data_IF_620164844993
#
_entry.id   IF_620164844993
#
_cell.length_a   1.000
_cell.length_b   1.000
_cell.length_c   1.000
_cell.angle_alpha   90.00
_cell.angle_beta   90.00
_cell.angle_gamma   90.00
#
_symmetry.space_group_name_H-M   'P 1'
#
loop_
_entity.id
_entity.type
_entity.pdbx_description
1 polymer ?
#
# COMPACT_ATOMS: atom_id res chain seq x y z
N UNK A 1 11.53 -11.33 -19.85
CA UNK A 1 12.38 -12.28 -18.24
C UNK A 1 12.08 -11.40 -17.18
N UNK A 2 11.39 -12.88 -16.32
CA UNK A 2 11.16 -12.54 -15.35
C UNK A 2 12.19 -12.22 -14.01
N UNK A 3 12.92 -11.33 -13.43
CA UNK A 3 13.55 -11.70 -11.77
C UNK A 3 12.71 -12.59 -10.80
N UNK A 4 13.44 -13.25 -10.39
CA UNK A 4 12.60 -13.85 -9.09
C UNK A 4 12.48 -13.09 -7.94
N UNK A 5 12.03 -13.35 -6.86
CA UNK A 5 11.06 -13.11 -5.94
C UNK A 5 11.56 -13.67 -4.54
N UNK A 6 12.57 -13.80 -3.45
CA UNK A 6 13.09 -14.88 -2.98
C UNK A 6 12.97 -14.05 -1.29
N UNK A 7 12.62 -14.90 -0.47
CA UNK A 7 12.22 -15.14 1.10
C UNK A 7 13.47 -15.75 1.66
N UNK A 8 13.66 -14.73 3.15
CA UNK A 8 14.49 -15.89 3.77
C UNK A 8 13.64 -15.47 5.42
N UNK A 9 13.76 -15.80 6.55
CA UNK A 9 13.74 -15.87 7.64
C UNK A 9 14.59 -15.86 8.77
N UNK A 10 14.73 -15.11 9.57
CA UNK A 10 15.44 -14.81 10.83
C UNK A 10 16.73 -15.43 10.94
N UNK A 11 17.91 -14.46 11.32
CA UNK A 11 18.99 -14.94 12.14
C UNK A 11 18.36 -14.87 13.23
N UNK A 12 19.04 -15.62 14.75
CA UNK A 12 19.10 -15.45 16.45
C UNK A 12 19.63 -14.58 16.94
N UNK A 13 18.80 -13.76 17.91
CA UNK A 13 19.20 -13.19 19.07
C UNK A 13 18.58 -11.44 18.15
N UNK A 14 18.78 -10.12 18.87
CA UNK A 14 18.29 -9.18 19.40
C UNK A 14 17.90 -8.16 18.13
N UNK A 15 16.46 -7.72 18.42
CA UNK A 15 15.71 -7.02 18.11
C UNK A 15 13.98 -7.43 18.48
N UNK A 16 13.25 -7.23 19.56
CA UNK A 16 11.84 -7.64 19.80
C UNK A 16 10.87 -6.18 19.08
N UNK A 17 11.19 -5.74 17.90
CA UNK A 17 9.95 -4.97 17.03
C UNK A 17 9.08 -5.59 16.18
N UNK A 18 8.60 -7.02 16.62
CA UNK A 18 7.04 -7.30 16.45
C UNK A 18 7.08 -8.43 17.40
N UNK A 19 6.32 -8.29 18.53
CA UNK A 19 6.23 -9.21 19.15
C UNK A 19 4.45 -9.56 19.81
N UNK A 20 3.86 -10.45 19.75
CA UNK A 20 2.00 -9.90 19.10
C UNK A 20 1.20 -11.24 19.51
N UNK A 21 2.32 -12.67 19.79
CA UNK A 21 1.05 -13.85 20.27
C UNK A 21 -0.15 -14.21 19.87
N UNK A 22 -0.48 -15.25 18.88
CA UNK A 22 -0.99 -16.51 19.68
C UNK A 22 -2.16 -16.63 20.66
N UNK A 23 -2.73 -17.84 20.64
CA UNK A 23 -3.22 -19.03 19.72
C UNK A 23 -4.74 -19.68 20.78
N UNK A 24 -5.41 -20.54 20.56
CA UNK A 24 -6.27 -20.87 19.20
C UNK A 24 -7.49 -21.65 19.90
N UNK A 25 -8.65 -22.51 18.91
CA UNK A 25 -9.48 -22.05 17.70
C UNK A 25 -10.90 -22.70 17.46
N UNK A 26 -11.56 -22.85 16.86
CA UNK A 26 -12.54 -23.39 16.56
C UNK A 26 -13.74 -24.17 17.00
N UNK A 27 -15.44 -23.65 16.30
CA UNK A 27 -16.25 -24.94 17.65
C UNK A 27 -18.01 -24.23 17.18
N UNK A 28 -18.53 -24.13 15.76
CA UNK A 28 -19.90 -24.10 15.96
C UNK A 28 -20.75 -23.24 16.84
N UNK A 29 -22.21 -23.72 16.36
CA UNK A 29 -23.17 -22.73 16.74
C UNK A 29 -24.60 -23.76 17.22
N UNK A 30 -25.45 -23.20 18.57
CA UNK A 30 -26.10 -21.96 18.31
C UNK A 30 -25.88 -21.57 19.51
N UNK A 31 -26.86 -20.55 20.10
CA UNK A 31 -27.78 -19.67 20.09
C UNK A 31 -27.97 -18.19 20.42
N UNK A 32 -28.83 -17.64 20.39
CA UNK A 32 -29.26 -15.99 20.69
C UNK A 32 -28.93 -15.73 22.55
N UNK A 33 -28.55 -14.57 22.68
CA UNK A 33 -29.15 -14.17 23.66
C UNK A 33 -27.90 -12.22 23.31
N UNK A 34 -28.37 -11.08 23.28
CA UNK A 34 -27.48 -9.86 23.66
C UNK A 34 -28.67 -8.71 24.53
N UNK A 35 -27.93 -7.83 24.91
CA UNK A 35 -26.64 -7.47 25.50
C UNK A 35 -26.76 -6.77 27.05
N UNK A 36 -25.75 -6.17 27.50
CA UNK A 36 -25.54 -5.17 27.76
C UNK A 36 -23.88 -4.48 28.44
N UNK A 37 -23.44 -3.31 28.06
CA UNK A 37 -21.93 -2.46 28.85
C UNK A 37 -22.50 -2.38 30.01
N UNK A 38 -21.66 -1.97 30.81
CA UNK A 38 -21.81 -0.93 32.40
C UNK A 38 -21.24 0.24 31.63
N UNK A 39 -21.59 1.37 31.82
CA UNK A 39 -20.86 2.98 31.57
C UNK A 39 -21.11 3.38 32.92
N UNK A 40 -20.67 3.46 33.72
CA UNK A 40 -21.09 4.18 35.05
C UNK A 40 -21.77 4.07 36.34
N UNK A 41 -21.45 4.52 37.42
CA UNK A 41 -22.29 4.24 38.64
C UNK A 41 -23.28 4.93 38.67
N UNK A 42 -24.35 4.52 39.03
CA UNK A 42 -25.49 5.66 40.05
C UNK A 42 -26.93 4.67 40.30
N UNK A 43 -27.05 4.89 41.51
CA UNK A 43 -28.08 4.42 42.56
C UNK A 43 -29.58 4.07 41.69
N UNK A 44 -29.97 2.58 42.49
CA UNK A 44 -31.00 2.52 42.82
C UNK A 44 -32.79 2.57 42.30
N UNK A 45 -33.34 2.34 41.53
CA UNK A 45 -34.89 1.67 42.28
C UNK A 45 -35.22 0.12 41.80
N UNK A 46 -36.22 -0.05 42.59
CA UNK A 46 -37.34 -1.59 42.36
C UNK A 46 -38.36 -1.41 41.44
N UNK A 47 -39.27 -2.50 40.84
CA UNK A 47 -40.14 -2.89 40.38
C UNK A 47 -39.66 -3.07 38.55
N UNK A 48 -40.55 -3.96 37.96
CA UNK A 48 -41.37 -4.97 38.42
C UNK A 48 -41.95 -5.71 37.32
N UNK A 49 -41.98 -7.07 37.29
CA UNK A 49 -42.52 -7.99 35.97
C UNK A 49 -43.81 -7.26 35.14
N UNK A 50 -43.61 -8.07 34.28
CA UNK A 50 -44.27 -9.08 33.07
C UNK A 50 -43.91 -9.97 31.87
N UNK A 51 -44.02 -10.66 31.14
CA UNK A 51 -44.11 -11.38 30.42
C UNK A 51 -44.95 -10.77 28.89
N UNK A 52 -44.49 -11.49 27.51
CA UNK A 52 -45.44 -12.23 26.82
C UNK A 52 -44.85 -12.68 25.72
N UNK A 53 -45.50 -13.16 25.25
CA UNK A 53 -45.52 -14.91 24.05
C UNK A 53 -45.47 -14.37 22.97
N UNK A 54 -45.17 -15.24 21.96
CA UNK A 54 -45.32 -15.63 20.77
C UNK A 54 -45.54 -14.53 18.81
N UNK A 55 -45.33 -15.24 18.27
CA UNK A 55 -45.81 -15.12 16.69
C UNK A 55 -45.30 -14.68 15.53
N UNK A 56 -44.98 -16.46 15.35
CA UNK A 56 -44.16 -16.94 14.15
C UNK A 56 -45.43 -16.87 12.56
N UNK A 57 -45.63 -15.90 12.01
CA UNK A 57 -46.00 -16.44 10.67
C UNK A 57 -45.26 -15.85 9.40
N UNK A 58 -44.85 -16.69 8.62
CA UNK A 58 -44.73 -16.51 6.75
C UNK A 58 -45.62 -16.28 6.42
N UNK A 59 -45.18 -15.61 4.73
CA UNK A 59 -46.06 -15.38 3.59
C UNK A 59 -45.19 -15.35 2.52
N UNK A 60 -45.43 -16.50 1.83
CA UNK A 60 -45.00 -16.44 0.09
C UNK A 60 -45.98 -16.06 -0.63
N UNK A 61 -45.43 -14.91 -1.40
CA UNK A 61 -45.94 -13.96 -2.11
C UNK A 61 -44.55 -13.67 -3.69
N UNK A 62 -45.55 -13.28 -4.93
CA UNK A 62 -45.00 -13.16 -6.28
C UNK A 62 -44.40 -11.99 -5.99
N UNK A 63 -43.29 -11.81 -7.38
CA UNK A 63 -42.79 -12.23 -7.90
C UNK A 63 -43.19 -11.21 -9.72
N UNK A 64 -42.10 -10.55 -10.17
CA UNK A 64 -42.09 -9.90 -11.81
C UNK A 64 -41.54 -8.87 -11.53
N UNK A 65 -40.56 -8.19 -12.60
CA UNK A 65 -39.93 -7.61 -13.55
C UNK A 65 -39.00 -6.44 -12.85
N UNK A 66 -38.97 -5.58 -13.73
CA UNK A 66 -38.16 -4.26 -13.47
C UNK A 66 -36.92 -3.81 -13.68
N UNK A 67 -35.85 -4.57 -14.07
CA UNK A 67 -34.52 -3.79 -14.02
C UNK A 67 -34.63 -2.98 -15.30
N UNK A 68 -33.78 -1.67 -15.56
CA UNK A 68 -33.25 -1.05 -16.52
C UNK A 68 -34.08 0.04 -16.96
N UNK A 69 -34.38 1.47 -16.40
CA UNK A 69 -35.34 2.49 -17.01
C UNK A 69 -35.04 3.45 -16.21
N UNK A 70 -33.88 3.67 -16.32
CA UNK A 70 -32.84 5.05 -15.86
C UNK A 70 -31.83 5.35 -16.76
N UNK A 71 -31.59 4.92 -18.15
CA UNK A 71 -30.43 5.79 -18.58
C UNK A 71 -30.74 4.97 -19.84
N UNK A 72 -31.72 6.61 -20.33
CA UNK A 72 -31.92 6.63 -22.11
C UNK A 72 -31.90 8.06 -21.97
N UNK A 73 -33.04 8.86 -20.78
CA UNK A 73 -33.38 10.07 -21.44
C UNK A 73 -32.05 11.65 -21.09
N UNK A 74 -31.27 11.08 -21.43
CA UNK A 74 -30.11 12.14 -21.47
C UNK A 74 -28.81 11.82 -22.51
N UNK A 75 -28.71 11.33 -23.52
CA UNK A 75 -27.99 10.84 -24.49
C UNK A 75 -28.55 10.48 -25.49
N UNK A 76 -29.00 11.18 -26.46
CA UNK A 76 -29.72 10.61 -27.67
C UNK A 76 -30.95 11.78 -28.13
N UNK A 77 -30.00 12.43 -29.43
CA UNK A 77 -30.99 13.74 -29.86
C UNK A 77 -30.34 14.10 -30.97
N UNK A 78 -29.76 13.39 -31.35
CA UNK A 78 -28.70 13.93 -33.26
C UNK A 78 -29.66 14.43 -34.16
N UNK A 79 -30.33 15.35 -34.33
CA UNK A 79 -31.52 15.54 -35.39
C UNK A 79 -30.98 16.41 -36.28
N UNK A 80 -31.05 16.57 -37.62
CA UNK A 80 -30.99 17.29 -38.73
C UNK A 80 -31.73 18.22 -39.31
N UNK A 81 -32.02 19.35 -39.53
CA UNK A 81 -32.82 20.07 -40.40
C UNK A 81 -31.69 21.12 -41.53
N UNK A 82 -32.53 21.72 -42.45
CA UNK A 82 -31.67 22.17 -43.29
C UNK A 82 -32.59 23.04 -44.43
N UNK A 83 -32.28 24.14 -44.65
CA UNK A 83 -33.25 25.54 -45.26
C UNK A 83 -33.10 26.17 -44.30
N UNK A 84 -32.95 28.14 -44.44
CA UNK A 84 -33.10 28.77 -46.14
C UNK A 84 -31.96 29.70 -45.90
N UNK A 85 -31.80 29.95 -47.65
CA UNK A 85 -30.48 30.92 -47.47
C UNK A 85 -31.54 32.23 -47.94
N UNK A 86 -30.72 33.53 -46.84
CA UNK A 86 -30.99 34.95 -47.80
C UNK A 86 -29.92 35.77 -47.65
N UNK A 87 -29.56 36.36 -48.29
CA UNK A 87 -28.62 37.42 -48.48
C UNK A 87 -28.55 38.64 -47.66
N UNK A 88 -27.53 39.35 -47.38
CA UNK A 88 -26.52 40.87 -47.17
C UNK A 88 -25.39 41.06 -46.61
N UNK A 89 -24.90 41.42 -47.25
CA UNK A 89 -23.71 42.28 -47.42
C UNK A 89 -23.22 42.61 -45.78
N UNK A 90 -21.49 42.79 -45.45
CA UNK A 90 -20.82 42.78 -44.26
C UNK A 90 -20.72 43.99 -43.80
N UNK A 91 -21.63 44.13 -42.27
CA UNK A 91 -20.57 44.99 -41.77
C UNK A 91 -19.66 44.29 -40.33
N UNK A 92 -18.17 45.10 -40.09
CA UNK A 92 -17.35 44.77 -39.56
C UNK A 92 -17.62 44.96 -37.81
N UNK A 93 -17.47 43.61 -37.06
CA UNK A 93 -17.51 43.38 -36.19
C UNK A 93 -16.11 42.48 -35.28
N UNK A 94 -15.22 43.29 -34.54
CA UNK A 94 -13.65 42.71 -33.83
C UNK A 94 -14.64 42.02 -33.22
N UNK A 95 -14.48 40.81 -33.43
CA UNK A 95 -14.67 39.54 -31.85
C UNK A 95 -13.87 38.55 -31.78
N UNK A 96 -13.17 39.15 -30.70
CA UNK A 96 -12.13 38.27 -29.93
C UNK A 96 -12.31 37.19 -29.58
N UNK A 97 -12.69 36.22 -30.36
CA UNK A 97 -12.75 34.69 -30.26
C UNK A 97 -11.49 34.40 -29.73
N UNK A 98 -11.64 34.21 -28.25
CA UNK A 98 -10.08 33.47 -27.69
C UNK A 98 -10.08 32.04 -27.58
N UNK A 99 -9.12 31.53 -28.54
CA UNK A 99 -9.29 29.59 -28.77
C UNK A 99 -8.81 29.18 -27.10
N UNK A 100 -9.33 28.50 -26.52
CA UNK A 100 -9.68 28.12 -25.33
C UNK A 100 -9.11 27.06 -24.89
N UNK A 101 -8.44 26.10 -26.20
CA UNK A 101 -8.12 25.00 -25.98
C UNK A 101 -5.93 25.16 -25.63
N UNK A 102 -5.70 25.88 -24.99
CA UNK A 102 -4.71 25.63 -24.26
C UNK A 102 -4.40 24.81 -23.41
N UNK A 103 -3.46 23.21 -23.75
CA UNK A 103 -2.82 22.08 -23.12
C UNK A 103 -2.17 22.46 -21.69
N UNK A 104 -3.33 22.55 -20.39
CA UNK A 104 -2.89 22.37 -19.44
C UNK A 104 -1.38 22.07 -18.88
N UNK A 105 -0.31 22.53 -19.56
CA UNK A 105 0.91 21.97 -18.93
C UNK A 105 0.80 22.93 -17.51
N UNK A 106 0.20 22.53 -16.47
CA UNK A 106 0.83 23.27 -15.20
C UNK A 106 2.37 23.27 -14.76
N UNK A 107 2.80 24.42 -14.94
CA UNK A 107 3.89 24.98 -13.99
C UNK A 107 4.12 25.19 -12.46
N UNK A 108 3.23 24.72 -11.91
CA UNK A 108 3.08 24.83 -10.32
C UNK A 108 3.63 24.12 -9.83
N UNK A 109 4.10 24.55 -8.70
CA UNK A 109 4.94 24.35 -7.28
C UNK A 109 5.47 25.30 -6.78
N UNK A 110 6.33 25.42 -5.89
CA UNK A 110 7.27 26.63 -4.73
C UNK A 110 7.27 25.83 -3.46
N UNK A 111 7.13 27.02 -2.55
CA UNK A 111 7.23 26.48 -1.44
C UNK A 111 5.90 25.73 -0.55
N UNK A 112 6.04 24.65 0.02
CA UNK A 112 5.36 24.09 1.47
C UNK A 112 3.93 25.00 1.55
N UNK A 113 4.61 26.40 1.84
CA UNK A 113 3.62 27.45 2.73
C UNK A 113 2.67 27.82 1.84
N UNK A 114 3.04 28.03 0.11
CA UNK A 114 2.37 28.13 -1.15
C UNK A 114 0.74 26.50 -1.39
N UNK A 115 1.51 26.07 -1.10
CA UNK A 115 0.82 24.59 -1.12
C UNK A 115 -0.38 25.16 0.03
N UNK A 116 -0.12 25.24 1.39
CA UNK A 116 -1.22 25.49 2.21
C UNK A 116 -1.89 26.34 1.61
N UNK A 117 -1.48 27.31 1.04
CA UNK A 117 -2.60 28.88 1.05
C UNK A 117 -3.54 28.32 -0.03
N UNK A 118 -2.90 27.40 -1.45
CA UNK A 118 -3.35 27.29 -2.65
C UNK A 118 -5.01 26.63 -1.68
N UNK A 119 -4.32 25.41 -0.95
CA UNK A 119 -5.44 24.30 -0.46
C UNK A 119 -6.43 24.96 -0.03
N UNK A 120 -6.04 26.04 0.97
CA UNK A 120 -7.27 27.22 1.81
C UNK A 120 -8.32 27.74 0.64
N UNK A 121 -7.38 28.46 -0.46
CA UNK A 121 -7.86 28.68 -1.50
C UNK A 121 -9.00 28.76 -1.99
N UNK A 122 -8.59 27.14 -2.48
CA UNK A 122 -9.79 26.21 -2.97
C UNK A 122 -10.85 25.39 -2.51
N UNK A 123 -11.00 25.69 -0.98
CA UNK A 123 -11.96 25.08 -0.30
C UNK A 123 -13.15 25.91 -1.00
N UNK A 124 -14.06 24.54 -0.93
CA UNK A 124 -15.71 24.33 -1.48
C UNK A 124 -15.66 24.72 -2.88
N UNK A 125 -14.54 25.11 -3.54
CA UNK A 125 -14.42 25.17 -4.90
C UNK A 125 -15.05 23.96 -5.54
N UNK A 126 -15.66 23.73 -6.88
CA UNK A 126 -15.89 22.28 -7.46
C UNK A 126 -14.48 21.56 -7.88
N UNK A 127 -14.45 20.23 -8.10
CA UNK A 127 -13.30 19.66 -7.47
C UNK A 127 -11.97 19.65 -8.92
N UNK A 128 -12.63 19.71 -10.04
CA UNK A 128 -11.50 20.43 -10.91
C UNK A 128 -10.51 21.42 -10.53
N UNK A 129 -10.30 22.25 -9.65
CA UNK A 129 -9.52 23.19 -9.26
C UNK A 129 -8.71 22.32 -8.57
N UNK A 130 -8.98 21.07 -7.95
CA UNK A 130 -7.05 20.37 -7.79
C UNK A 130 -6.16 20.00 -8.90
N UNK A 131 -6.81 20.33 -10.24
CA UNK A 131 -5.65 20.19 -11.24
C UNK A 131 -4.65 21.32 -10.63
N UNK A 132 -4.86 22.65 -10.24
CA UNK A 132 -4.22 23.24 -9.80
C UNK A 132 -2.47 23.21 -8.59
N UNK A 133 -2.91 22.02 -8.22
CA UNK A 133 -1.96 21.18 -7.45
C UNK A 133 -0.94 20.29 -8.40
N UNK A 134 -0.70 19.89 -9.37
CA UNK A 134 0.14 19.56 -10.45
C UNK A 134 1.00 19.99 -11.02
N UNK A 135 2.01 19.34 -10.80
CA UNK A 135 3.67 19.81 -10.48
C UNK A 135 4.17 18.89 -11.76
N UNK A 136 4.92 20.08 -12.80
CA UNK A 136 5.41 19.38 -13.97
C UNK A 136 6.70 18.73 -13.56
N UNK A 137 6.95 17.68 -13.92
CA UNK A 137 8.96 17.40 -14.38
C UNK A 137 9.75 18.02 -13.59
N UNK A 138 10.43 17.32 -12.38
CA UNK A 138 11.53 18.11 -12.39
C UNK A 138 11.07 19.79 -11.22
N UNK A 139 9.79 19.81 -11.66
CA UNK A 139 9.39 20.75 -10.30
C UNK A 139 8.99 19.91 -9.16
N UNK A 140 8.31 20.83 -7.92
CA UNK A 140 7.56 20.45 -6.88
C UNK A 140 7.06 21.39 -6.22
N UNK A 141 6.66 21.10 -4.75
CA UNK A 141 6.45 21.52 -3.36
C UNK A 141 7.30 21.46 -2.36
N UNK A 142 8.41 22.48 -2.45
CA UNK A 142 9.06 21.28 -1.21
C UNK A 142 8.98 22.22 0.16
N UNK A 143 9.36 20.94 0.93
CA UNK A 143 8.94 21.37 2.47
C UNK A 143 9.99 21.95 3.13
N UNK A 144 9.78 22.45 4.31
CA UNK A 144 11.07 23.27 5.36
C UNK A 144 12.04 22.33 5.57
N UNK A 145 11.97 20.85 5.77
CA UNK A 145 12.80 19.91 5.84
C UNK A 145 13.37 19.39 4.61
N UNK A 146 13.20 19.93 3.82
CA UNK A 146 13.89 19.96 2.55
C UNK A 146 13.49 18.99 1.11
N UNK A 147 12.53 18.11 1.80
CA UNK A 147 11.99 17.22 0.97
C UNK A 147 11.30 17.77 -0.14
N UNK A 148 10.81 16.92 -1.28
CA UNK A 148 10.59 17.71 -2.62
C UNK A 148 8.91 16.39 -2.68
N UNK A 149 7.68 17.18 -2.49
CA UNK A 149 6.87 16.25 -2.75
C UNK A 149 6.15 16.81 -4.62
N UNK A 150 5.79 16.26 -5.66
CA UNK A 150 5.22 16.07 -6.91
C UNK A 150 4.02 15.36 -6.95
N UNK A 151 2.91 16.25 -7.02
CA UNK A 151 1.77 16.19 -7.22
C UNK A 151 1.34 15.90 -8.92
N UNK A 152 1.64 14.64 -9.65
CA UNK A 152 0.98 14.11 -10.83
C UNK A 152 -0.51 14.68 -10.86
N UNK A 153 -0.73 14.21 -12.08
CA UNK A 153 -2.49 14.47 -12.27
C UNK A 153 -2.98 14.51 -11.55
N UNK A 154 -3.95 15.29 -11.06
CA UNK A 154 -5.22 15.27 -10.04
C UNK A 154 -6.36 14.25 -10.97
N UNK A 155 -6.65 13.56 -9.68
CA UNK A 155 -7.81 12.17 -10.13
C UNK A 155 -9.24 13.61 -10.38
N UNK A 156 -9.71 12.94 -11.30
CA UNK A 156 -10.59 13.81 -12.11
C UNK A 156 -12.03 13.98 -11.65
N UNK A 157 -12.79 13.14 -10.57
CA UNK A 157 -13.54 13.14 -9.62
C UNK A 157 -13.49 12.26 -8.17
N UNK A 158 -14.29 12.43 -7.34
CA UNK A 158 -13.93 11.78 -6.01
C UNK A 158 -13.86 9.84 -5.91
N UNK A 159 -14.71 9.90 -6.89
CA UNK A 159 -14.47 8.23 -7.27
C UNK A 159 -13.49 7.89 -8.20
N UNK A 160 -12.61 8.95 -9.39
CA UNK A 160 -11.40 8.13 -10.10
C UNK A 160 -10.63 7.53 -9.41
N UNK A 161 -9.53 7.15 -9.72
CA UNK A 161 -8.55 6.41 -9.00
C UNK A 161 -7.68 7.75 -8.43
N UNK A 162 -7.09 7.27 -7.07
CA UNK A 162 -6.22 8.63 -6.56
C UNK A 162 -5.17 8.98 -7.17
N UNK A 163 -4.96 10.49 -6.57
CA UNK A 163 -3.73 10.78 -7.03
C UNK A 163 -2.29 10.70 -6.33
N UNK A 164 -1.94 10.38 -7.88
CA UNK A 164 -0.32 10.11 -7.95
C UNK A 164 0.27 11.31 -7.35
N UNK A 165 1.71 11.14 -6.08
CA UNK A 165 2.42 11.64 -5.48
C UNK A 165 3.77 10.97 -5.58
N UNK A 166 4.71 11.96 -6.26
CA UNK A 166 6.10 11.45 -5.30
C UNK A 166 6.60 12.06 -4.87
N UNK A 167 7.11 11.31 -3.42
CA UNK A 167 8.06 12.85 -2.48
C UNK A 167 9.68 12.03 -2.82
N UNK A 168 10.63 12.77 -3.31
CA UNK A 168 11.52 12.74 -3.17
C UNK A 168 12.57 13.52 -1.85
N UNK A 169 13.69 12.36 -1.29
CA UNK A 169 14.30 12.88 -0.26
C UNK A 169 15.74 13.06 -0.56
N UNK A 170 16.36 13.56 -0.66
CA UNK A 170 17.81 13.91 -1.09
C UNK A 170 18.84 13.27 -0.02
N UNK A 171 19.95 12.89 0.37
CA UNK A 171 20.77 12.39 1.16
C UNK A 171 21.01 13.27 2.37
N UNK A 172 21.23 14.63 2.34
CA UNK A 172 21.28 15.84 3.45
C UNK A 172 20.21 15.83 4.23
N UNK A 173 18.70 15.50 3.60
CA UNK A 173 17.72 15.31 4.52
C UNK A 173 17.08 14.11 5.04
N UNK A 174 17.27 12.66 3.94
CA UNK A 174 16.81 11.59 4.65
C UNK A 174 18.05 11.05 5.71
N UNK A 175 19.19 11.61 5.92
CA UNK A 175 20.76 11.26 6.27
C UNK A 175 20.69 9.82 6.59
N UNK A 176 20.67 8.75 5.47
CA UNK A 176 20.77 7.56 5.11
C UNK A 176 22.24 7.90 4.87
N UNK A 177 22.64 6.92 5.66
CA UNK A 177 24.09 6.09 5.04
C UNK A 177 24.76 5.67 3.77
N UNK A 178 25.72 6.35 3.61
CA UNK A 178 26.30 5.90 2.27
C UNK A 178 26.52 4.44 2.08
N UNK A 179 26.74 3.52 3.28
CA UNK A 179 26.76 2.30 3.32
C UNK A 179 25.29 1.39 3.17
N UNK A 180 24.39 2.03 3.03
CA UNK A 180 22.88 1.72 2.63
C UNK A 180 22.88 1.50 1.09
N UNK A 181 23.91 1.84 0.08
CA UNK A 181 23.42 1.83 -1.45
C UNK A 181 24.53 1.89 -2.13
N UNK A 182 25.70 1.21 -1.71
CA UNK A 182 27.07 0.87 -2.25
C UNK A 182 26.79 0.44 -3.49
N UNK A 183 25.79 -0.17 -3.78
CA UNK A 183 25.46 -1.29 -5.14
C UNK A 183 24.05 -1.65 -4.79
N UNK A 184 23.15 -2.11 -6.03
CA UNK A 184 22.06 -2.37 -6.20
C UNK A 184 21.49 -3.53 -5.60
N UNK A 185 22.01 -4.51 -4.79
CA UNK A 185 21.16 -5.09 -3.97
C UNK A 185 20.73 -4.38 -2.57
N UNK A 186 22.11 -3.68 -2.17
CA UNK A 186 22.01 -3.16 -1.10
C UNK A 186 20.86 -1.45 -1.11
N UNK A 187 20.85 -1.13 -2.49
CA UNK A 187 19.79 -0.14 -3.00
C UNK A 187 18.52 -0.39 -3.18
N UNK A 188 18.23 -2.14 -3.62
CA UNK A 188 17.06 -2.72 -3.61
C UNK A 188 16.22 -3.03 -2.18
N UNK A 189 17.40 -3.42 -0.71
CA UNK A 189 16.90 -4.07 0.22
C UNK A 189 17.05 -3.05 0.86
N UNK A 190 17.16 -1.99 0.97
CA UNK A 190 17.16 -0.21 1.78
C UNK A 190 15.26 0.23 1.22
N UNK A 191 15.40 -0.05 -0.57
CA UNK A 191 13.94 0.14 -0.60
C UNK A 191 13.05 -0.10 -0.05
N UNK A 192 12.99 -1.30 -0.03
CA UNK A 192 12.22 -2.43 0.55
C UNK A 192 11.85 -2.13 2.08
N UNK A 193 13.19 -2.30 2.83
CA UNK A 193 12.94 -1.81 4.19
C UNK A 193 12.24 -0.36 4.38
N UNK A 194 12.27 0.36 3.93
CA UNK A 194 11.97 1.80 3.93
C UNK A 194 10.27 1.45 3.38
N UNK A 195 9.87 0.90 2.28
CA UNK A 195 8.27 0.85 1.78
C UNK A 195 7.83 -0.09 3.34
N UNK A 196 8.94 -0.77 3.66
CA UNK A 196 7.57 -1.77 4.91
C UNK A 196 7.61 -0.79 6.31
N UNK A 197 8.31 -0.24 6.37
CA UNK A 197 8.30 1.01 7.31
C UNK A 197 7.04 2.02 7.02
N UNK A 198 7.14 2.51 5.78
CA UNK A 198 6.07 3.66 5.30
C UNK A 198 4.53 2.88 5.58
N UNK A 199 4.54 1.67 5.10
CA UNK A 199 3.27 1.15 4.87
C UNK A 199 2.91 0.53 6.52
N UNK A 200 3.62 0.55 7.34
CA UNK A 200 3.06 -0.11 9.00
C UNK A 200 2.90 1.05 9.67
N UNK A 201 3.84 2.45 9.28
CA UNK A 201 3.36 3.41 9.66
C UNK A 201 2.33 3.79 8.99
N UNK A 202 1.75 4.16 7.96
CA UNK A 202 0.30 4.62 7.22
C UNK A 202 -0.50 3.47 7.87
N UNK A 203 -0.60 2.59 8.16
CA UNK A 203 -1.48 1.72 8.81
C UNK A 203 -1.47 2.23 10.78
N UNK A 204 -0.31 2.28 11.18
CA UNK A 204 -0.43 2.89 12.80
C UNK A 204 -1.03 4.24 12.93
N UNK A 205 -0.87 4.88 12.68
CA UNK A 205 -1.21 6.08 12.14
C UNK A 205 -2.97 6.35 11.48
N UNK A 206 -3.64 5.21 11.05
CA UNK A 206 -4.50 5.32 9.88
C UNK A 206 -4.55 6.41 9.14
N UNK A 207 -3.34 6.35 8.19
CA UNK A 207 -3.72 7.55 7.21
C UNK A 207 -4.20 6.82 5.86
N UNK A 208 -4.80 5.94 5.78
CA UNK A 208 -5.31 4.65 4.60
C UNK A 208 -6.44 5.27 5.43
N UNK A 209 -6.83 5.22 6.38
CA UNK A 209 -8.54 5.44 6.45
C UNK A 209 -8.94 6.69 5.99
N UNK A 210 -9.60 6.60 4.75
CA UNK A 210 -11.15 7.83 4.50
C UNK A 210 -11.51 8.47 5.56
N UNK A 211 -12.10 9.47 5.07
CA UNK A 211 -12.80 10.55 6.10
C UNK A 211 -14.20 9.86 5.85
N UNK A 212 -14.45 8.92 5.78
CA UNK A 212 -16.17 8.01 5.78
C UNK A 212 -15.51 6.99 6.91
N UNK A 213 -14.58 6.83 7.60
CA UNK A 213 -14.08 5.84 9.04
C UNK A 213 -14.74 6.57 9.86
N UNK A 214 -14.33 8.00 10.07
CA UNK A 214 -13.74 8.75 11.41
C UNK A 214 -15.34 9.05 11.55
N UNK A 215 -16.14 8.92 11.13
CA UNK A 215 -17.81 9.64 11.25
C UNK A 215 -19.12 8.41 11.54
N UNK A 216 -18.69 7.10 10.97
CA UNK A 216 -19.33 6.00 11.69
C UNK A 216 -20.67 5.91 10.84
N UNK A 217 -21.51 7.05 10.31
CA UNK A 217 -22.52 6.62 9.40
C UNK A 217 -22.17 6.06 8.22
N UNK A 218 -23.49 5.50 7.27
CA UNK A 218 -23.51 5.07 5.95
C UNK A 218 -23.26 6.40 5.01
N UNK A 219 -22.20 6.53 4.62
CA UNK A 219 -21.84 8.63 4.16
C UNK A 219 -22.58 8.24 3.00
N UNK A 220 -23.81 8.66 2.17
CA UNK A 220 -24.32 8.49 1.48
C UNK A 220 -23.61 9.41 0.17
N UNK A 221 -24.21 9.46 -0.95
CA UNK A 221 -23.48 10.01 -2.32
C UNK A 221 -22.69 11.35 -2.00
N UNK A 222 -24.10 12.33 -1.26
CA UNK A 222 -23.24 13.67 -1.20
C UNK A 222 -22.30 13.75 -0.04
N UNK A 223 -21.87 12.83 0.58
CA UNK A 223 -20.87 12.63 2.21
C UNK A 223 -19.53 13.23 1.35
N UNK A 224 -18.87 13.38 3.14
CA UNK A 224 -17.47 13.01 3.11
C UNK A 224 -16.43 12.02 2.19
N UNK A 225 -15.84 12.06 1.50
CA UNK A 225 -15.02 11.33 0.55
C UNK A 225 -13.36 11.46 0.73
N UNK A 226 -12.76 10.46 0.31
CA UNK A 226 -11.28 10.62 0.43
C UNK A 226 -10.28 11.24 1.45
N UNK A 227 -9.07 11.39 1.85
CA UNK A 227 -8.57 11.54 2.51
C UNK A 227 -7.45 10.78 2.88
N UNK A 228 -7.41 9.76 2.48
CA UNK A 228 -7.14 8.21 3.06
C UNK A 228 -5.52 8.75 1.73
N UNK A 229 -4.42 8.66 2.73
CA UNK A 229 -2.74 7.87 1.64
C UNK A 229 -2.19 6.69 1.80
N UNK A 230 -2.50 6.19 0.16
CA UNK A 230 -2.59 4.61 0.17
C UNK A 230 -0.43 4.71 -0.40
N UNK A 231 -0.46 3.95 0.50
CA UNK A 231 0.54 3.17 0.08
C UNK A 231 0.91 1.84 -0.56
N UNK A 232 1.37 1.11 -1.29
CA UNK A 232 2.32 -0.25 -1.62
C UNK A 232 2.29 -1.26 -0.79
N UNK A 233 1.32 -2.21 -0.56
CA UNK A 233 1.71 -3.34 0.18
C UNK A 233 2.95 -4.69 -0.05
N UNK A 234 3.73 -4.52 0.93
CA UNK A 234 4.65 -4.73 0.67
C UNK A 234 5.13 -6.53 0.84
N UNK A 235 4.56 -7.25 -0.41
CA UNK A 235 5.38 -8.72 0.01
C UNK A 235 6.13 -9.46 0.27
N UNK A 236 6.27 -10.77 0.80
CA UNK A 236 7.18 -11.15 1.82
C UNK A 236 8.55 -11.10 1.12
N UNK A 237 8.35 -10.65 -0.46
CA UNK A 237 9.71 -10.95 -0.85
C UNK A 237 10.60 -9.74 -1.29
N UNK A 238 11.99 -9.79 -1.01
CA UNK A 238 12.62 -8.35 -1.20
C UNK A 238 13.09 -8.23 -2.51
N UNK A 239 11.98 -7.52 -3.33
CA UNK A 239 12.29 -7.11 -4.94
C UNK A 239 12.69 -5.93 -5.19
N UNK A 240 13.08 -5.23 -6.20
CA UNK A 240 13.09 -3.91 -7.23
C UNK A 240 11.38 -3.35 -7.30
N UNK A 241 11.29 -2.29 -6.73
CA UNK A 241 9.48 -1.86 -7.18
C UNK A 241 9.76 0.09 -6.92
N UNK A 242 9.01 0.14 -7.67
CA UNK A 242 8.66 1.68 -7.89
C UNK A 242 8.11 2.63 -6.53
N UNK A 243 7.91 1.62 -5.51
CA UNK A 243 7.01 2.44 -4.41
C UNK A 243 7.88 3.36 -3.44
N UNK A 244 9.43 2.19 -3.07
CA UNK A 244 10.23 3.31 -2.37
C UNK A 244 11.79 2.87 -3.19
N UNK A 245 12.39 3.86 -4.14
CA UNK A 245 13.53 3.39 -4.79
C UNK A 245 14.52 4.48 -3.45
N UNK A 246 15.88 3.63 -3.85
CA UNK A 246 17.00 4.46 -3.66
C UNK A 246 17.96 4.51 -4.40
N UNK A 247 18.59 5.19 -5.33
CA UNK A 247 19.71 6.01 -6.43
C UNK A 247 21.19 5.68 -5.86
N UNK A 248 21.50 5.82 -7.07
CA UNK A 248 23.31 5.48 -6.55
C UNK A 248 23.95 7.06 -6.01
N UNK A 249 23.03 7.89 -6.11
CA UNK A 249 23.26 9.01 -5.10
C UNK A 249 22.85 9.25 -4.08
N UNK A 250 21.89 8.25 -3.34
CA UNK A 250 21.06 8.03 -2.58
C UNK A 250 19.76 8.43 -2.18
N UNK A 251 19.63 9.23 -3.07
CA UNK A 251 18.07 10.06 -3.24
C UNK A 251 17.09 9.20 -3.13
N UNK A 252 16.05 9.28 -2.01
CA UNK A 252 15.09 8.09 -1.67
C UNK A 252 13.95 8.72 -2.43
N UNK A 253 13.31 8.14 -3.13
CA UNK A 253 12.15 8.40 -4.12
C UNK A 253 11.03 7.06 -3.89
N UNK A 254 9.81 8.01 -3.40
CA UNK A 254 9.00 7.29 -2.56
C UNK A 254 7.71 7.65 -3.91
N UNK A 255 6.71 6.80 -3.88
CA UNK A 255 5.87 6.91 -4.40
C UNK A 255 4.24 6.41 -3.58
N UNK A 256 3.47 7.13 -3.18
CA UNK A 256 1.81 7.30 -2.86
C UNK A 256 0.70 7.40 -3.58
N UNK A 257 -0.38 7.56 -3.34
CA UNK A 257 -1.35 7.98 -3.97
C UNK A 257 -1.98 8.39 -2.66
N UNK A 258 -2.75 9.58 -2.77
CA UNK A 258 -3.21 10.27 -2.11
C UNK A 258 -4.99 10.58 -2.69
N UNK A 259 -5.73 10.20 -2.00
CA UNK A 259 -7.34 10.58 -2.25
C UNK A 259 -8.29 11.79 -2.18
N UNK A 260 -8.05 12.65 -2.85
CA UNK A 260 -8.14 13.72 -2.64
C UNK A 260 -9.57 14.84 -1.93
N UNK A 261 -9.48 14.94 -0.94
CA UNK A 261 -10.65 14.91 -0.19
C UNK A 261 -11.96 15.81 -0.64
N UNK A 262 -13.17 15.32 -0.70
CA UNK A 262 -14.27 16.45 -0.99
C UNK A 262 -15.95 15.68 -0.58
N UNK A 263 -16.65 16.54 -0.91
CA UNK A 263 -18.04 16.93 0.03
C UNK A 263 -18.74 16.60 -1.53
N UNK A 264 -19.44 15.54 -1.97
CA UNK A 264 -20.05 15.69 -3.17
C UNK A 264 -19.28 15.79 -4.30
N UNK A 265 -19.13 16.90 -4.69
CA UNK A 265 -18.62 17.59 -5.81
C UNK A 265 -17.51 19.02 -5.46
N UNK A 266 -17.41 19.75 -4.18
CA UNK A 266 -16.84 20.32 -3.61
C UNK A 266 -15.77 19.99 -2.59
N UNK A 267 -14.30 20.59 -2.85
CA UNK A 267 -13.38 20.75 -2.47
C UNK A 267 -13.22 20.73 -0.89
N UNK A 268 -12.55 19.92 -0.03
CA UNK A 268 -12.42 19.91 1.11
C UNK A 268 -10.78 20.29 1.69
N UNK A 269 -10.64 21.88 1.02
CA UNK A 269 -9.77 22.34 0.67
C UNK A 269 -8.74 22.54 2.35
N UNK A 270 -9.91 22.21 3.95
CA UNK A 270 -8.77 22.40 4.51
C UNK A 270 -8.59 21.25 4.93
N UNK A 271 -9.40 19.89 4.89
CA UNK A 271 -8.85 18.45 4.89
C UNK A 271 -7.81 17.86 4.31
N UNK A 272 -7.56 18.64 3.07
CA UNK A 272 -6.17 18.23 2.05
C UNK A 272 -5.04 19.14 2.63
N UNK A 273 -5.38 20.35 3.39
CA UNK A 273 -4.18 20.86 3.92
C UNK A 273 -4.29 19.96 5.31
N UNK A 274 -4.59 19.45 6.37
CA UNK A 274 -4.26 18.65 7.34
C UNK A 274 -3.62 17.71 6.61
N UNK A 275 -3.82 16.91 5.73
CA UNK A 275 -3.12 15.78 5.01
C UNK A 275 -1.85 16.31 4.68
N UNK A 276 -1.44 16.96 3.80
CA UNK A 276 -0.03 17.77 3.34
C UNK A 276 0.77 18.12 4.01
N UNK A 277 -0.27 18.98 5.51
CA UNK A 277 0.44 19.60 6.73
C UNK A 277 1.38 18.75 8.08
N UNK A 278 0.27 17.80 8.07
CA UNK A 278 0.55 17.54 9.56
C UNK A 278 0.50 15.88 8.85
N UNK A 279 -0.23 14.75 8.19
CA UNK A 279 -0.19 13.40 7.71
C UNK A 279 0.69 13.55 7.27
N UNK A 280 1.33 13.70 5.95
CA UNK A 280 2.37 13.15 4.94
C UNK A 280 3.63 13.85 5.45
N UNK A 281 4.23 14.83 6.58
CA UNK A 281 5.46 14.82 6.92
C UNK A 281 5.26 14.09 7.94
N UNK A 282 4.57 14.16 8.80
CA UNK A 282 5.14 12.91 9.64
C UNK A 282 5.38 11.92 9.60
N UNK A 283 4.36 11.04 8.15
CA UNK A 283 4.60 10.14 7.49
C UNK A 283 5.86 9.64 6.95
N UNK A 284 6.37 10.57 6.56
CA UNK A 284 7.83 10.65 5.84
C UNK A 284 8.72 10.45 6.55
N UNK A 285 8.75 11.44 8.04
CA UNK A 285 9.60 11.29 8.96
C UNK A 285 9.53 10.09 9.56
N UNK A 286 8.84 9.69 10.04
CA UNK A 286 8.91 8.36 10.70
C UNK A 286 9.22 7.41 9.97
N UNK A 287 9.11 7.04 8.63
CA UNK A 287 9.36 6.54 7.58
C UNK A 287 10.74 6.53 7.06
N UNK A 288 10.90 7.63 6.00
CA UNK A 288 12.40 8.01 5.75
C UNK A 288 13.14 8.43 5.56
N UNK A 289 12.91 9.11 6.79
CA UNK A 289 14.48 9.67 7.42
C UNK A 289 14.94 8.74 8.43
N UNK A 290 16.45 8.89 8.43
CA UNK A 290 17.00 7.93 9.22
C UNK A 290 17.17 8.07 10.56
N UNK A 291 17.05 9.95 10.82
CA UNK A 291 17.31 10.16 12.27
C UNK A 291 16.28 9.38 13.07
N UNK A 292 14.92 9.30 12.46
CA UNK A 292 13.95 8.64 13.49
C UNK A 292 14.16 6.71 13.97
N UNK A 293 15.80 6.51 12.96
CA UNK A 293 15.11 4.89 12.70
C UNK A 293 16.54 4.25 13.80
N UNK A 294 15.90 3.70 14.11
CA UNK A 294 16.83 1.70 14.81
C UNK A 294 17.62 1.39 13.39
N UNK A 295 19.00 1.73 13.21
CA UNK A 295 19.91 1.75 12.20
C UNK A 295 20.47 -0.11 12.45
N UNK A 296 20.24 -0.84 13.41
CA UNK A 296 20.28 -1.91 13.51
C UNK A 296 19.30 -2.84 12.58
N UNK A 297 19.02 -2.79 12.35
CA UNK A 297 17.34 -3.38 12.30
C UNK A 297 17.28 -3.10 10.51
N UNK A 298 17.47 -1.71 10.17
CA UNK A 298 17.73 -2.22 8.55
C UNK A 298 19.54 -2.50 8.08
N UNK A 299 20.25 -2.52 8.72
CA UNK A 299 21.63 -3.04 8.71
C UNK A 299 21.57 -4.84 8.66
N UNK A 300 20.23 -5.33 9.73
CA UNK A 300 20.19 -6.62 9.64
C UNK A 300 19.72 -6.57 7.81
N UNK A 301 18.34 -5.99 8.13
CA UNK A 301 17.66 -6.69 6.79
C UNK A 301 18.44 -6.73 5.46
N UNK A 302 19.29 -5.27 5.40
CA UNK A 302 20.36 -5.52 4.25
C UNK A 302 21.25 -6.61 3.90
N UNK A 303 21.86 -6.77 4.64
CA UNK A 303 22.86 -7.91 5.20
C UNK A 303 22.59 -9.44 5.26
N UNK A 304 21.28 -9.75 5.47
CA UNK A 304 20.35 -10.48 4.92
C UNK A 304 19.86 -11.03 3.62
N UNK A 305 20.02 -10.02 3.27
CA UNK A 305 19.79 -9.59 1.49
C UNK A 305 20.85 -9.84 0.59
N UNK A 306 21.56 -9.21 1.27
CA UNK A 306 23.22 -9.69 0.33
C UNK A 306 23.94 -11.17 0.55
N UNK A 307 23.75 -11.27 1.47
CA UNK A 307 24.36 -13.01 1.90
C UNK A 307 23.46 -13.97 0.81
N UNK A 308 22.01 -12.95 0.92
CA UNK A 308 20.97 -14.40 0.32
C UNK A 308 21.44 -13.96 -1.11
N UNK A 309 22.06 -13.08 -1.82
CA UNK A 309 21.81 -13.10 -3.25
C UNK A 309 23.58 -13.30 -3.49
N UNK A 310 24.50 -13.48 -2.42
CA UNK A 310 25.90 -14.48 -2.78
C UNK A 310 25.30 -15.83 -2.71
N UNK A 311 24.90 -16.11 -1.53
CA UNK A 311 24.26 -17.28 -1.41
C UNK A 311 23.73 -18.16 -3.47
N UNK A 312 22.70 -17.50 -3.34
CA UNK A 312 22.51 -17.66 -4.90
C UNK A 312 23.61 -18.04 -6.36
N UNK A 313 24.34 -16.83 -6.21
CA UNK A 313 25.72 -16.64 -7.23
C UNK A 313 26.39 -18.18 -6.48
N UNK A 314 26.61 -19.03 -5.49
CA UNK A 314 27.67 -19.92 -5.42
C UNK A 314 26.76 -21.02 -5.67
N UNK A 315 25.59 -21.17 -5.98
CA UNK A 315 24.95 -22.40 -6.47
C UNK A 315 25.42 -22.92 -7.62
N UNK A 316 25.70 -22.38 -8.32
CA UNK A 316 25.90 -22.55 -9.79
C UNK A 316 27.50 -23.61 -9.86
N UNK A 317 28.60 -22.91 -8.88
CA UNK A 317 29.76 -23.30 -8.70
C UNK A 317 29.30 -24.60 -7.78
N UNK A 318 28.56 -24.66 -6.76
CA UNK A 318 28.60 -26.07 -6.23
C UNK A 318 28.10 -26.73 -6.74
N UNK A 319 27.50 -26.50 -7.73
CA UNK A 319 26.99 -28.02 -8.83
C UNK A 319 25.73 -27.61 -8.71
N UNK A 320 24.91 -26.83 -7.44
CA UNK A 320 23.23 -26.83 -7.59
C UNK A 320 22.44 -26.00 -8.38
N UNK A 321 21.02 -26.27 -8.10
CA UNK A 321 20.18 -25.60 -8.87
C UNK A 321 19.40 -24.85 -7.78
N UNK A 322 19.42 -25.33 -6.19
CA UNK A 322 18.90 -24.94 -5.15
C UNK A 322 19.18 -25.97 -3.78
N UNK A 323 19.35 -24.47 -2.84
CA UNK A 323 19.68 -24.93 -1.44
C UNK A 323 18.51 -24.12 -0.88
N UNK A 324 17.75 -25.73 0.50
CA UNK A 324 17.25 -24.87 1.23
C UNK A 324 17.85 -25.58 2.61
N UNK A 325 18.10 -24.29 3.48
CA UNK A 325 18.27 -24.11 4.51
C UNK A 325 17.57 -24.61 5.77
N UNK A 326 18.58 -25.72 6.56
CA UNK A 326 18.05 -26.28 7.76
C UNK A 326 17.22 -25.02 8.82
N UNK A 327 16.07 -25.97 9.02
CA UNK A 327 15.49 -24.44 10.10
C UNK A 327 14.59 -23.51 9.52
N UNK A 328 14.19 -23.78 8.10
CA UNK A 328 13.31 -23.22 7.44
C UNK A 328 12.22 -23.50 7.90
N UNK A 329 11.03 -22.70 7.62
CA UNK A 329 9.71 -22.49 7.72
C UNK A 329 8.86 -22.65 6.75
N UNK A 330 8.83 -23.80 5.48
CA UNK A 330 8.59 -23.66 4.26
C UNK A 330 7.41 -23.42 4.33
N UNK A 331 5.93 -23.79 5.23
CA UNK A 331 4.81 -23.98 5.28
C UNK A 331 4.03 -22.42 5.22
N UNK A 332 3.22 -22.03 4.69
CA UNK A 332 2.63 -20.72 4.83
C UNK A 332 0.90 -20.45 5.51
N UNK A 333 0.70 -19.50 5.86
CA UNK A 333 -0.34 -19.08 6.84
C UNK A 333 -1.31 -20.30 5.81
N UNK A 334 -1.93 -19.11 4.81
CA UNK A 334 -2.34 -19.87 3.48
C UNK A 334 -2.53 -19.95 2.50
N UNK A 335 -2.98 -20.78 1.71
CA UNK A 335 -2.90 -20.24 -0.14
C UNK A 335 -3.39 -19.09 -0.45
N UNK A 336 -4.01 -18.24 0.35
CA UNK A 336 -3.82 -16.36 0.23
C UNK A 336 -3.01 -15.32 0.67
N UNK A 337 -2.43 -16.35 1.77
CA UNK A 337 -1.22 -15.32 2.86
C UNK A 337 -0.32 -16.06 2.71
N UNK A 338 0.59 -15.70 2.08
CA UNK A 338 1.89 -15.93 2.46
C UNK A 338 2.84 -15.67 3.10
N UNK A 339 2.34 -15.38 4.92
CA UNK A 339 2.88 -15.20 5.62
C UNK A 339 3.39 -16.76 6.38
N UNK A 340 4.71 -16.91 7.12
CA UNK A 340 5.50 -17.86 7.54
C UNK A 340 4.34 -18.87 8.52
N UNK A 341 3.92 -20.23 8.10
CA UNK A 341 3.31 -20.57 9.28
C UNK A 341 3.96 -20.95 10.71
N UNK A 342 2.68 -20.01 12.24
CA UNK A 342 3.29 -20.17 12.96
C UNK A 342 2.53 -20.97 14.23
N UNK A 343 3.40 -21.51 15.22
CA UNK A 343 2.61 -22.44 16.00
C UNK A 343 3.75 -23.54 15.98
N UNK A 344 3.33 -24.87 15.98
CA UNK A 344 3.77 -26.35 16.16
C UNK A 344 3.74 -26.24 14.61
N UNK A 345 4.85 -26.17 14.05
CA UNK A 345 5.40 -26.33 12.43
C UNK A 345 6.91 -27.23 12.61
N UNK A 346 6.82 -28.39 11.63
CA UNK A 346 8.19 -29.27 11.88
C UNK A 346 9.01 -28.20 10.29
N UNK A 347 9.95 -27.46 11.25
CA UNK A 347 10.64 -27.05 10.40
C UNK A 347 12.02 -27.79 9.62
N UNK A 348 12.10 -27.27 8.04
CA UNK A 348 13.16 -28.51 6.89
C UNK A 348 14.56 -28.58 7.90
N UNK A 349 14.48 -30.09 7.51
CA UNK A 349 16.17 -30.53 7.78
C UNK A 349 16.64 -31.28 6.81
N UNK A 350 17.85 -31.10 5.97
CA UNK A 350 18.23 -32.24 5.06
C UNK A 350 18.76 -33.64 5.95
N UNK A 351 17.97 -34.60 4.86
CA UNK A 351 19.42 -35.80 5.25
C UNK A 351 20.63 -35.81 4.58
N UNK A 352 21.24 -36.50 5.87
CA UNK A 352 22.64 -35.96 5.33
C UNK A 352 23.36 -36.40 4.22
N UNK A 353 22.94 -37.03 3.37
CA UNK A 353 23.36 -37.61 2.08
C UNK A 353 23.25 -36.37 0.96
N UNK A 354 22.37 -35.35 1.32
CA UNK A 354 22.13 -34.26 0.39
C UNK A 354 22.44 -32.70 1.57
N UNK A 355 23.18 -32.72 2.25
CA UNK A 355 23.40 -31.84 3.11
C UNK A 355 24.65 -31.07 2.29
N UNK A 356 24.74 -29.86 2.40
CA UNK A 356 26.19 -28.89 1.72
C UNK A 356 25.38 -27.75 3.04
N UNK A 357 26.77 -27.30 2.70
CA UNK A 357 27.30 -25.75 3.88
C UNK A 357 28.04 -24.94 3.36
N UNK A 358 27.92 -23.72 3.85
CA UNK A 358 28.19 -22.67 3.01
C UNK A 358 28.37 -21.23 4.22
N UNK A 359 29.43 -20.41 4.51
CA UNK A 359 29.85 -19.24 5.09
C UNK A 359 29.37 -18.15 4.67
N UNK A 360 28.06 -17.63 5.31
CA UNK A 360 27.66 -16.42 4.66
C UNK A 360 28.89 -15.10 4.87
N UNK A 361 29.25 -14.33 4.10
CA UNK A 361 30.65 -13.77 3.75
C UNK A 361 30.14 -12.04 4.16
N UNK A 362 28.83 -11.64 4.83
CA UNK A 362 28.68 -10.74 5.43
C UNK A 362 28.34 -10.82 6.94
N UNK A 363 27.27 -11.76 7.16
CA UNK A 363 26.82 -12.31 8.66
C UNK A 363 27.98 -13.11 9.12
N UNK A 364 28.59 -13.49 8.40
CA UNK A 364 29.68 -14.31 8.74
C UNK A 364 29.12 -15.90 9.69
N UNK A 365 27.99 -15.94 9.02
CA UNK A 365 26.87 -16.90 9.66
C UNK A 365 27.24 -18.48 9.29
N UNK A 366 27.53 -19.60 9.24
CA UNK A 366 27.69 -20.68 8.50
C UNK A 366 26.16 -21.47 8.81
N UNK A 367 25.32 -21.76 7.06
CA UNK A 367 24.32 -22.20 6.77
C UNK A 367 24.69 -23.86 6.37
N UNK A 368 23.98 -24.68 7.29
CA UNK A 368 23.42 -25.78 6.32
C UNK A 368 22.75 -26.29 6.10
N UNK A 369 22.36 -26.85 4.96
CA UNK A 369 20.93 -26.86 4.17
C UNK A 369 21.29 -28.27 3.25
N UNK A 370 19.86 -28.37 2.52
CA UNK A 370 19.94 -29.39 1.46
C UNK A 370 20.15 -28.81 -0.08
N UNK A 371 21.06 -29.28 -0.51
CA UNK A 371 21.69 -29.13 -1.68
C UNK A 371 21.18 -29.39 -3.13
N UNK A 372 20.21 -29.12 -3.44
CA UNK A 372 19.62 -30.01 -4.79
C UNK A 372 20.49 -29.48 -6.24
N UNK A 373 21.19 -30.96 -6.86
CA UNK A 373 22.52 -30.58 -7.77
C UNK A 373 21.57 -30.72 -9.08
N UNK A 374 22.55 -29.95 -9.95
CA UNK A 374 21.82 -29.98 -11.18
C UNK A 374 21.78 -31.54 -11.94
N UNK A 375 20.46 -31.46 -12.79
CA UNK A 375 20.44 -33.27 -12.90
C UNK A 375 18.51 -32.75 -12.47
N UNK A 376 18.19 -34.49 -12.70
CA UNK A 376 16.37 -34.69 -12.39
C UNK A 376 16.74 -35.16 -10.85
N UNK A 377 15.91 -34.06 -10.08
CA UNK A 377 15.96 -34.79 -8.83
C UNK A 377 14.00 -34.95 -8.09
N UNK A 378 13.84 -36.07 -8.08
CA UNK A 378 12.52 -36.84 -7.96
C UNK A 378 12.06 -36.89 -6.13
N UNK A 379 11.33 -35.92 -6.09
CA UNK A 379 10.18 -35.57 -4.68
C UNK A 379 8.90 -36.64 -4.67
N UNK A 380 9.88 -37.54 -3.89
CA UNK A 380 8.72 -38.78 -3.72
C UNK A 380 7.48 -38.57 -2.24
N UNK A 381 6.66 -39.39 -2.03
CA UNK A 381 5.96 -39.50 -0.39
C UNK A 381 4.92 -39.35 -1.16
N UNK A 382 3.72 -40.06 0.42
CA UNK A 382 2.32 -39.69 0.57
C UNK A 382 1.79 -38.59 0.29
N UNK A 383 0.35 -38.37 0.07
CA UNK A 383 -0.45 -37.73 0.24
C UNK A 383 -0.25 -36.79 1.86
N UNK A 384 -0.43 -35.29 0.67
CA UNK A 384 -0.42 -34.18 1.75
C UNK A 384 0.62 -34.04 2.91
N UNK A 385 1.85 -35.20 2.76
CA UNK A 385 3.44 -34.81 3.03
C UNK A 385 4.66 -34.01 2.58
N UNK A 386 3.83 -32.92 2.82
CA UNK A 386 4.49 -31.21 2.09
C UNK A 386 5.26 -31.25 0.72
N UNK A 387 5.28 -32.56 -0.18
CA UNK A 387 5.98 -31.94 -1.43
C UNK A 387 5.83 -30.73 -1.88
N UNK A 388 4.87 -30.79 -1.96
CA UNK A 388 4.25 -29.43 -2.86
C UNK A 388 4.71 -27.83 -2.02
N UNK A 389 4.66 -28.17 -0.59
CA UNK A 389 5.04 -27.05 0.10
C UNK A 389 6.58 -26.69 -0.36
N UNK A 390 8.08 -27.91 -0.23
CA UNK A 390 8.61 -27.85 -0.55
C UNK A 390 9.19 -27.38 -2.04
N UNK A 391 8.32 -28.30 -3.10
CA UNK A 391 8.15 -27.62 -4.32
C UNK A 391 8.01 -26.04 -4.87
N UNK A 392 7.39 -25.44 -3.46
CA UNK A 392 6.57 -23.99 -3.77
C UNK A 392 7.73 -22.92 -3.14
N UNK A 393 8.26 -23.58 -2.30
CA UNK A 393 9.66 -22.76 -1.67
C UNK A 393 10.61 -22.61 -2.09
N UNK A 394 10.93 -23.80 -3.31
CA UNK A 394 12.03 -23.91 -4.47
C UNK A 394 11.37 -22.78 -5.30
N UNK A 395 9.93 -22.90 -5.50
CA UNK A 395 9.62 -21.63 -6.97
C UNK A 395 9.97 -20.48 -6.35
N UNK A 396 9.54 -20.17 -5.43
CA UNK A 396 9.75 -18.49 -4.54
C UNK A 396 10.54 -18.53 -4.06
N UNK A 397 12.14 -18.61 -4.90
CA UNK A 397 13.46 -18.30 -4.38
C UNK A 397 14.49 -18.62 -5.36
#
# INVERSE_FOLDING_TARGET
MRKPALLLLHSPASLNWFSGTFVSARGVRPERVAPRYPIWTKSLHRHGMSSYSGGDRGGRGRGGGGRGAYYKNKYGGGGRNSGDARDRGPLGGNGNLGDNHRARTSTNGGTFQDLKQLLQHIDGRQYPAYHDLETAPNTGWVHPEGFVLQVGRAQADPFAPPTRCRVTLPPSVSRISNSFYTNATRRMATGDFLLRRLYGNCKRVGADHSLRSSSGGKGGWSGPKGGDVQVLEPTQNVIEQSAVQVDEQGNILCQITINLPAKGRSIMGHAAHEIMDAVLPQLISDSLMFTSMNLDSIRTHIESVEDQAWLQQQLDTAGLVSFVRNGAILPRVSGVEDRPMAGSVVAFKSPPSLQKEFTLPISGVVVQGMGIRKGVTLICGGGFHGKSTLLQAIQSG
#
